data_IF_453820038126
#
_entry.id   IF_453820038126
#
_cell.length_a   1.000
_cell.length_b   1.000
_cell.length_c   1.000
_cell.angle_alpha   90.00
_cell.angle_beta   90.00
_cell.angle_gamma   90.00
#
_symmetry.space_group_name_H-M   'P 1'
#
loop_
_entity.id
_entity.type
_entity.pdbx_description
1 polymer ?
#
# COMPACT_ATOMS: atom_id res chain seq x y z
N UNK A 1 -26.66 -19.99 -21.31
CA UNK A 1 -27.66 -18.93 -20.18
C UNK A 1 -26.63 -18.52 -19.28
N UNK A 2 -26.48 -16.58 -19.65
CA UNK A 2 -25.52 -15.86 -18.44
C UNK A 2 -25.73 -15.85 -17.33
N UNK A 3 -24.89 -16.58 -16.60
CA UNK A 3 -24.93 -16.56 -15.41
C UNK A 3 -24.80 -15.59 -14.05
N UNK A 4 -24.40 -14.63 -15.19
CA UNK A 4 -23.88 -13.37 -14.47
C UNK A 4 -24.50 -11.69 -14.62
N UNK A 5 -26.27 -11.94 -15.55
CA UNK A 5 -26.74 -11.65 -15.13
C UNK A 5 -26.83 -9.81 -15.64
N UNK A 6 -25.59 -9.66 -16.88
CA UNK A 6 -24.96 -8.56 -17.37
C UNK A 6 -24.49 -7.51 -16.19
N UNK A 7 -23.57 -8.11 -15.69
CA UNK A 7 -22.96 -7.10 -14.96
C UNK A 7 -21.35 -6.98 -15.43
N UNK A 8 -20.92 -5.83 -15.36
CA UNK A 8 -19.46 -5.12 -16.07
C UNK A 8 -18.63 -5.98 -14.93
N UNK A 9 -17.33 -6.40 -15.62
CA UNK A 9 -15.83 -7.44 -15.70
C UNK A 9 -14.95 -6.55 -15.43
N UNK A 10 -13.76 -6.69 -14.58
CA UNK A 10 -12.61 -6.17 -15.34
C UNK A 10 -11.83 -7.91 -16.18
N UNK A 11 -11.20 -7.41 -17.09
CA UNK A 11 -10.72 -8.66 -18.05
C UNK A 11 -9.41 -8.12 -18.19
N UNK A 12 -8.73 -9.34 -17.63
CA UNK A 12 -7.20 -8.95 -17.61
C UNK A 12 -6.44 -10.02 -18.60
N UNK A 13 -6.08 -9.75 -20.19
CA UNK A 13 -5.79 -10.25 -20.86
C UNK A 13 -3.53 -10.43 -20.73
N UNK A 14 -3.65 -11.84 -20.42
CA UNK A 14 -2.40 -12.16 -20.88
C UNK A 14 -1.93 -11.72 -22.23
N UNK A 15 -1.10 -11.46 -22.90
CA UNK A 15 -0.19 -11.62 -23.85
C UNK A 15 0.45 -12.87 -24.47
N UNK A 16 0.49 -13.58 -25.12
CA UNK A 16 0.61 -15.09 -25.90
C UNK A 16 2.04 -15.12 -25.82
N UNK A 17 2.40 -15.34 -24.45
CA UNK A 17 4.60 -15.36 -24.57
C UNK A 17 4.21 -16.50 -23.55
N UNK A 18 5.16 -17.65 -23.33
CA UNK A 18 5.62 -18.76 -22.22
C UNK A 18 5.45 -17.70 -21.23
N UNK A 19 6.38 -17.18 -21.09
CA UNK A 19 6.95 -16.69 -20.08
C UNK A 19 5.60 -15.89 -19.07
N UNK A 20 4.80 -14.67 -19.76
CA UNK A 20 4.24 -13.87 -19.15
C UNK A 20 2.60 -15.49 -18.87
N UNK A 21 2.51 -16.55 -19.56
CA UNK A 21 1.52 -17.31 -19.57
C UNK A 21 1.99 -18.09 -17.64
N UNK A 22 3.49 -18.79 -17.54
CA UNK A 22 3.69 -19.21 -16.75
C UNK A 22 3.82 -18.26 -15.37
N UNK A 23 3.88 -16.58 -15.12
CA UNK A 23 3.45 -15.74 -14.67
C UNK A 23 2.06 -15.91 -14.19
N UNK A 24 1.30 -15.29 -15.31
CA UNK A 24 -0.19 -15.42 -14.92
C UNK A 24 -0.96 -16.76 -14.15
N UNK A 25 -0.56 -17.77 -14.87
CA UNK A 25 -0.50 -19.42 -13.43
C UNK A 25 -0.83 -19.36 -12.28
N UNK A 26 1.16 -18.52 -11.53
CA UNK A 26 1.32 -18.24 -10.75
C UNK A 26 0.38 -17.40 -10.06
N UNK A 27 -0.04 -16.38 -10.70
CA UNK A 27 -1.25 -15.32 -10.12
C UNK A 27 -2.66 -16.03 -9.81
N UNK A 28 -3.24 -16.99 -10.76
CA UNK A 28 -4.66 -17.59 -10.93
C UNK A 28 -4.03 -18.60 -10.09
N UNK A 29 -3.09 -19.50 -9.15
CA UNK A 29 -2.85 -20.21 -8.31
C UNK A 29 -3.55 -19.65 -6.66
N UNK A 30 -2.61 -17.96 -6.63
CA UNK A 30 -2.85 -17.29 -5.62
C UNK A 30 -4.28 -16.86 -5.63
N UNK A 31 -4.50 -16.49 -6.60
CA UNK A 31 -6.43 -15.69 -6.54
C UNK A 31 -7.33 -17.14 -6.18
N UNK A 32 -7.31 -18.35 -6.81
CA UNK A 32 -7.99 -19.49 -6.58
C UNK A 32 -8.02 -19.42 -4.94
N UNK A 33 -6.84 -19.07 -4.53
CA UNK A 33 -6.28 -19.71 -2.87
C UNK A 33 -7.18 -18.76 -2.07
N UNK A 34 -6.76 -17.29 -2.77
CA UNK A 34 -7.46 -15.88 -1.50
C UNK A 34 -9.10 -16.26 -1.75
N UNK A 35 -9.83 -16.64 -2.69
CA UNK A 35 -10.57 -16.92 -2.91
C UNK A 35 -11.56 -18.00 -1.89
N UNK A 36 -10.86 -19.57 -2.23
CA UNK A 36 -11.02 -20.47 -1.40
C UNK A 36 -11.44 -20.15 0.15
N UNK A 37 -10.08 -19.21 0.77
CA UNK A 37 -9.91 -18.94 2.15
C UNK A 37 -10.76 -17.64 2.58
N UNK A 38 -11.75 -17.18 1.51
CA UNK A 38 -12.46 -15.80 1.97
C UNK A 38 -13.79 -15.83 0.96
N UNK A 39 -13.96 -16.85 1.33
CA UNK A 39 -15.55 -17.14 0.03
C UNK A 39 -16.60 -15.81 0.40
N UNK A 40 -16.26 -15.23 1.46
CA UNK A 40 -17.28 -13.90 1.55
C UNK A 40 -16.68 -12.86 1.08
N UNK A 41 -15.85 -12.55 1.12
CA UNK A 41 -14.93 -11.26 0.59
C UNK A 41 -14.63 -10.37 1.46
N UNK A 42 -14.35 -11.03 2.43
CA UNK A 42 -14.31 -9.76 3.77
C UNK A 42 -13.09 -9.14 4.09
N UNK A 43 -12.21 -9.92 3.66
CA UNK A 43 -10.71 -9.24 3.76
C UNK A 43 -10.17 -8.80 2.18
N UNK A 44 -10.76 -7.90 1.87
CA UNK A 44 -10.60 -6.86 1.31
C UNK A 44 -9.75 -6.98 -0.17
N UNK A 45 -9.15 -8.23 -0.68
CA UNK A 45 -8.76 -8.48 -1.61
C UNK A 45 -10.02 -8.84 -2.89
N UNK A 46 -9.15 -8.60 -4.59
CA UNK A 46 -10.00 -8.67 -5.25
C UNK A 46 -10.48 -9.85 -5.65
N UNK A 47 -11.76 -9.68 -6.04
CA UNK A 47 -12.47 -10.91 -6.68
C UNK A 47 -11.71 -11.67 -8.10
N UNK A 48 -11.47 -12.49 -7.90
CA UNK A 48 -11.24 -13.01 -9.40
C UNK A 48 -12.47 -14.23 -9.60
N UNK A 49 -13.58 -13.96 -10.50
CA UNK A 49 -14.14 -14.58 -10.93
C UNK A 49 -13.99 -15.76 -11.57
N UNK A 50 -13.42 -16.05 -12.77
CA UNK A 50 -13.62 -17.04 -13.14
C UNK A 50 -11.98 -16.99 -14.25
N UNK A 51 -11.32 -18.48 -14.93
CA UNK A 51 -9.96 -17.67 -16.09
C UNK A 51 -10.39 -18.69 -17.15
N UNK A 52 -9.77 -18.55 -17.77
CA UNK A 52 -9.84 -19.36 -19.06
C UNK A 52 -9.07 -18.85 -20.63
N UNK A 53 -8.29 -19.85 -20.85
CA UNK A 53 -7.21 -19.64 -22.01
C UNK A 53 -8.44 -19.39 -23.41
N UNK A 54 -7.91 -18.15 -24.44
CA UNK A 54 -8.27 -17.88 -25.49
C UNK A 54 -7.40 -17.31 -26.24
N UNK A 55 -7.29 -18.45 -27.50
CA UNK A 55 -6.82 -18.67 -28.48
C UNK A 55 -5.28 -18.47 -27.99
N UNK A 56 -5.00 -19.22 -26.74
CA UNK A 56 -3.27 -18.97 -26.33
C UNK A 56 -3.34 -17.74 -24.94
N UNK A 57 -4.06 -16.22 -25.06
CA UNK A 57 -4.16 -15.60 -24.50
C UNK A 57 -4.58 -16.55 -22.96
N UNK A 58 -4.13 -16.06 -21.83
CA UNK A 58 -4.39 -16.22 -20.62
C UNK A 58 -5.48 -15.06 -20.06
N UNK A 59 -6.78 -15.23 -20.03
CA UNK A 59 -7.64 -14.19 -19.55
C UNK A 59 -8.27 -13.96 -17.95
N UNK A 60 -8.04 -13.36 -17.36
CA UNK A 60 -8.44 -13.83 -16.15
C UNK A 60 -9.93 -12.69 -15.87
N UNK A 61 -11.05 -13.08 -15.29
CA UNK A 61 -12.48 -11.78 -14.89
C UNK A 61 -12.25 -11.89 -13.29
N UNK A 62 -12.14 -10.50 -13.03
CA UNK A 62 -12.70 -10.00 -11.95
C UNK A 62 -13.92 -8.62 -12.27
N UNK A 63 -14.18 -8.87 -10.12
CA UNK A 63 -14.95 -7.50 -10.20
C UNK A 63 -14.71 -6.47 -10.53
N UNK A 64 -15.63 -5.66 -11.37
CA UNK A 64 -15.13 -4.15 -12.15
C UNK A 64 -14.74 -3.62 -10.59
N UNK A 65 -13.67 -2.93 -10.40
CA UNK A 65 -13.41 -2.00 -9.71
C UNK A 65 -13.16 -0.36 -10.30
N UNK A 66 -13.41 0.81 -9.42
CA UNK A 66 -13.41 1.89 -9.39
C UNK A 66 -11.61 2.13 -10.26
N UNK A 67 -11.12 3.69 -9.88
CA UNK A 67 -9.90 4.29 -10.09
C UNK A 67 -9.26 4.07 -9.05
N UNK A 68 -7.95 3.24 -9.49
CA UNK A 68 -6.68 3.21 -8.33
C UNK A 68 -6.75 4.61 -7.45
N UNK A 69 -6.08 4.70 -6.06
CA UNK A 69 -5.96 5.42 -5.52
C UNK A 69 -4.75 6.33 -6.05
N UNK A 70 -3.79 6.27 -6.56
CA UNK A 70 -2.98 6.82 -7.25
C UNK A 70 -3.81 7.59 -8.68
N UNK A 71 -4.66 6.77 -9.24
CA UNK A 71 -5.09 7.75 -10.07
C UNK A 71 -6.07 8.95 -9.93
N UNK A 72 -6.76 8.47 -8.62
CA UNK A 72 -7.43 9.32 -8.17
C UNK A 72 -6.74 10.55 -7.60
N UNK A 73 -5.64 10.66 -6.87
CA UNK A 73 -4.78 11.41 -6.40
C UNK A 73 -4.35 12.48 -7.48
N UNK A 74 -3.60 11.51 -8.66
CA UNK A 74 -3.73 12.43 -9.94
C UNK A 74 -4.33 13.54 -10.22
N UNK A 75 -5.81 12.70 -10.42
CA UNK A 75 -6.82 13.29 -10.69
C UNK A 75 -7.58 14.98 -10.03
N UNK A 76 -7.01 14.30 -8.64
CA UNK A 76 -7.25 15.42 -8.01
C UNK A 76 -5.84 16.18 -7.71
N UNK A 77 -4.89 16.65 -8.80
CA UNK A 77 -3.99 17.32 -8.43
C UNK A 77 -2.98 17.01 -7.84
N UNK A 78 -2.46 15.25 -7.03
CA UNK A 78 -1.54 15.29 -5.86
C UNK A 78 -2.52 16.17 -4.74
N UNK A 79 -3.45 16.44 -4.78
CA UNK A 79 -4.16 17.05 -3.02
C UNK A 79 -4.60 16.03 -2.60
N UNK A 80 -3.80 15.90 -1.29
CA UNK A 80 -3.48 14.36 -0.23
C UNK A 80 -4.99 14.14 -0.07
N UNK A 81 -5.28 13.10 0.71
CA UNK A 81 -6.77 12.51 1.08
C UNK A 81 -6.51 12.89 3.11
N UNK A 82 -7.63 13.51 3.27
CA UNK A 82 -8.19 14.09 4.35
C UNK A 82 -7.56 12.56 5.86
N UNK A 83 -6.97 13.41 6.41
CA UNK A 83 -6.97 12.55 7.59
C UNK A 83 -7.69 10.93 8.11
N UNK A 84 -8.73 11.51 8.15
CA UNK A 84 -10.34 10.38 8.48
C UNK A 84 -9.96 9.39 7.03
N UNK A 85 -10.00 10.05 5.95
CA UNK A 85 -9.84 9.33 4.54
C UNK A 85 -8.44 8.67 4.79
N UNK A 86 -7.26 8.74 4.97
CA UNK A 86 -6.58 8.10 5.38
C UNK A 86 -5.95 6.54 6.26
N UNK A 87 -7.19 7.27 7.21
CA UNK A 87 -7.36 6.09 8.98
C UNK A 87 -8.28 5.08 7.99
N UNK A 88 -8.70 5.31 7.72
CA UNK A 88 -9.96 4.17 6.89
C UNK A 88 -9.67 3.70 5.96
N UNK A 89 -8.43 4.35 4.49
CA UNK A 89 -7.97 3.24 3.91
C UNK A 89 -6.65 2.83 4.49
N UNK A 90 -5.68 2.93 5.77
CA UNK A 90 -4.83 2.42 5.73
C UNK A 90 -5.37 1.15 7.13
N UNK A 91 -6.70 1.72 7.60
CA UNK A 91 -7.27 0.01 8.10
C UNK A 91 -7.33 -0.96 7.26
N UNK A 92 -7.70 -0.48 6.19
CA UNK A 92 -8.51 -1.72 5.32
C UNK A 92 -7.38 -2.26 4.85
N UNK A 93 -6.17 -1.58 4.26
CA UNK A 93 -5.08 -2.14 3.59
C UNK A 93 -4.72 -3.06 4.77
N UNK A 94 -4.14 -2.73 5.18
CA UNK A 94 -3.79 -3.39 7.29
C UNK A 94 -4.87 -4.90 7.18
N UNK A 95 -5.86 -5.30 7.14
CA UNK A 95 -6.90 -5.73 6.85
C UNK A 95 -6.47 -6.55 6.50
N UNK A 96 -6.48 -6.35 4.83
CA UNK A 96 -6.40 -7.14 3.71
C UNK A 96 -5.14 -7.77 3.78
N UNK A 97 -3.91 -7.21 3.93
CA UNK A 97 -3.03 -7.37 3.72
C UNK A 97 -2.16 -8.04 5.45
N UNK A 98 -2.71 -7.92 6.20
CA UNK A 98 -2.68 -9.28 7.09
C UNK A 98 -3.25 -10.08 6.74
N UNK A 99 -4.50 -10.27 6.48
CA UNK A 99 -5.20 -11.75 5.64
C UNK A 99 -3.93 -12.77 4.98
N UNK A 100 -3.67 -12.18 4.18
CA UNK A 100 -2.24 -12.76 2.94
C UNK A 100 -1.69 -12.79 4.10
N UNK A 101 -0.82 -12.69 4.79
CA UNK A 101 0.43 -12.65 5.84
C UNK A 101 0.20 -13.96 6.42
N UNK A 102 -1.40 -14.34 7.41
CA UNK A 102 -1.86 -15.10 7.70
C UNK A 102 -1.86 -16.73 7.06
N UNK A 103 -2.07 -16.42 5.99
CA UNK A 103 -2.22 -17.67 5.03
C UNK A 103 -0.52 -17.75 4.09
N UNK A 104 0.60 -16.69 4.51
CA UNK A 104 1.68 -17.96 4.29
C UNK A 104 1.98 -16.82 3.17
N UNK A 105 1.40 -15.55 2.70
CA UNK A 105 1.75 -14.92 1.56
C UNK A 105 2.16 -13.82 1.54
N UNK A 106 3.51 -13.35 1.26
CA UNK A 106 3.91 -11.83 0.75
C UNK A 106 3.48 -11.30 -0.39
N UNK A 107 2.50 -10.24 -0.69
CA UNK A 107 2.46 -9.20 -1.95
C UNK A 107 3.24 -8.68 -2.42
N UNK A 108 4.29 -8.48 -2.15
CA UNK A 108 5.82 -7.73 -2.73
C UNK A 108 5.49 -6.55 -3.51
N UNK A 109 4.49 -6.19 -4.09
CA UNK A 109 4.21 -4.96 -5.08
C UNK A 109 2.90 -4.15 -4.63
N UNK A 110 3.16 -3.96 -3.45
CA UNK A 110 1.97 -2.88 -2.89
C UNK A 110 2.68 -1.61 -3.07
N UNK A 111 1.21 -0.52 -3.65
CA UNK A 111 2.15 0.44 -4.11
C UNK A 111 0.33 1.23 -4.10
N UNK A 112 0.07 2.70 -4.16
CA UNK A 112 -1.36 3.02 -4.58
C UNK A 112 -1.70 2.84 -5.72
N UNK A 113 -1.22 2.43 -6.68
CA UNK A 113 -1.62 1.92 -8.43
C UNK A 113 -2.38 0.16 -7.89
N UNK A 114 -2.08 0.00 -7.38
CA UNK A 114 -2.09 -1.40 -6.63
C UNK A 114 -3.46 -1.50 -5.62
N UNK A 115 -3.69 -0.26 -4.92
CA UNK A 115 -5.03 -0.03 -4.21
C UNK A 115 -6.47 0.27 -4.90
N UNK A 116 -7.22 0.12 -5.45
CA UNK A 116 -8.20 0.39 -5.99
C UNK A 116 -9.29 1.07 -5.72
N UNK A 117 -10.65 1.87 -5.38
CA UNK A 117 -11.11 2.24 -4.69
C UNK A 117 -12.84 0.95 -5.38
N UNK A 118 -13.91 0.38 -4.70
CA UNK A 118 -14.73 -0.09 -4.76
C UNK A 118 -15.78 1.15 -5.57
N UNK A 119 -15.57 2.42 -5.32
CA UNK A 119 -16.56 2.91 -5.86
C UNK A 119 -15.52 4.39 -6.01
N UNK A 120 -15.22 5.25 -6.71
CA UNK A 120 -14.28 6.62 -6.97
C UNK A 120 -15.08 7.77 -7.20
N UNK A 121 -16.76 7.93 -6.51
CA UNK A 121 -17.15 8.72 -6.74
C UNK A 121 -17.06 9.86 -5.97
N UNK A 122 -16.86 11.06 -6.40
CA UNK A 122 -16.56 12.61 -5.55
C UNK A 122 -17.31 13.64 -5.48
N UNK A 123 -16.96 14.33 -4.38
CA UNK A 123 -17.57 15.79 -4.48
C UNK A 123 -16.56 16.58 -4.63
N UNK A 124 -16.89 18.15 -5.21
CA UNK A 124 -15.87 19.39 -5.17
C UNK A 124 -16.12 19.99 -3.93
N UNK A 125 -14.90 20.55 -3.88
CA UNK A 125 -15.31 22.23 -2.75
C UNK A 125 -14.18 22.88 -3.60
N UNK A 126 -13.85 24.11 -3.23
CA UNK A 126 -13.32 24.72 -3.61
C UNK A 126 -12.14 24.91 -2.66
N UNK A 127 -11.14 24.88 -2.51
CA UNK A 127 -9.60 24.83 -1.50
C UNK A 127 -9.12 25.87 -1.13
N UNK A 128 -9.41 27.25 -0.37
CA UNK A 128 -9.32 28.43 -0.27
C UNK A 128 -7.77 28.63 -0.03
N UNK A 129 -6.73 27.87 0.60
CA UNK A 129 -5.74 27.85 0.53
C UNK A 129 -4.51 27.51 -0.64
N UNK A 130 -5.25 26.26 -1.22
CA UNK A 130 -4.38 26.11 -2.40
C UNK A 130 -5.23 26.58 -3.51
N UNK A 131 -5.99 27.73 -3.39
CA UNK A 131 -6.69 28.30 -4.60
C UNK A 131 -7.20 27.49 -5.83
N UNK A 132 -7.70 26.56 -5.75
CA UNK A 132 -8.03 25.41 -6.47
C UNK A 132 -9.40 24.00 -5.59
N UNK A 133 -10.06 23.28 -7.17
CA UNK A 133 -10.93 23.03 -6.80
C UNK A 133 -10.17 21.41 -6.25
N UNK A 134 -10.92 20.61 -5.15
CA UNK A 134 -10.73 19.69 -4.58
C UNK A 134 -11.51 18.38 -4.21
N UNK A 135 -11.04 17.61 -5.36
CA UNK A 135 -12.23 16.32 -5.01
C UNK A 135 -12.34 15.74 -3.87
N UNK A 136 -12.98 15.10 -2.93
CA UNK A 136 -13.14 14.37 -1.97
C UNK A 136 -14.01 12.97 -2.84
N UNK A 137 -13.82 12.18 -2.35
CA UNK A 137 -13.95 10.63 -2.60
C UNK A 137 -14.78 10.44 -1.48
N UNK A 138 -16.06 10.17 -2.12
CA UNK A 138 -17.30 9.72 -0.77
C UNK A 138 -17.51 8.46 -0.57
N UNK A 139 -16.49 7.50 -0.89
CA UNK A 139 -16.39 6.21 -0.20
C UNK A 139 -15.05 6.16 0.07
N UNK A 140 -14.09 5.56 1.15
CA UNK A 140 -13.08 4.95 0.86
C UNK A 140 -13.34 3.63 0.88
N UNK A 141 -14.31 3.08 0.48
CA UNK A 141 -14.02 1.25 0.60
C UNK A 141 -12.85 1.34 -0.22
N UNK A 142 -12.19 -0.06 -0.47
CA UNK A 142 -10.81 -0.10 -0.75
C UNK A 142 -10.93 -1.90 -1.54
N UNK A 143 -9.90 -2.48 -2.37
CA UNK A 143 -9.34 -3.56 -2.61
C UNK A 143 -8.00 -3.36 -3.22
N UNK A 144 -7.17 -4.94 -2.17
CA UNK A 144 -6.03 -4.94 -2.52
C UNK A 144 -5.84 -5.79 -4.15
N UNK A 145 -4.98 -5.47 -5.15
CA UNK A 145 -5.19 -5.58 -6.23
C UNK A 145 -3.90 -6.84 -7.18
N UNK A 146 -3.93 -7.02 -8.04
CA UNK A 146 -2.25 -7.48 -8.81
C UNK A 146 -1.88 -8.27 -7.81
N UNK A 147 -1.72 -9.96 -7.56
CA UNK A 147 -1.43 -11.13 -7.01
C UNK A 147 0.02 -11.03 -8.01
N UNK A 148 0.24 -10.55 -9.14
CA UNK A 148 1.15 -11.24 -9.81
C UNK A 148 2.70 -11.44 -9.61
N UNK A 149 2.68 -10.85 -8.23
CA UNK A 149 4.22 -10.76 -8.22
C UNK A 149 4.29 -11.47 -6.37
N UNK A 150 2.91 -11.93 -6.08
CA UNK A 150 2.79 -12.55 -4.69
C UNK A 150 3.44 -13.92 -4.35
N UNK A 151 3.76 -14.01 -3.29
CA UNK A 151 4.86 -15.08 -3.48
C UNK A 151 4.74 -16.22 -2.24
N UNK A 152 4.55 -17.40 -2.06
CA UNK A 152 4.08 -17.80 -0.38
C UNK A 152 5.61 -18.48 -0.02
N UNK A 153 5.51 -18.70 1.06
CA UNK A 153 6.79 -18.31 1.97
C UNK A 153 8.07 -19.79 1.63
N UNK A 154 6.70 -20.91 1.26
CA UNK A 154 8.07 -22.00 0.87
C UNK A 154 8.58 -21.83 -0.47
N UNK A 155 7.91 -20.73 -1.26
CA UNK A 155 8.29 -20.90 -3.08
C UNK A 155 9.84 -20.26 -3.48
N UNK A 156 10.14 -19.84 -4.38
CA UNK A 156 11.33 -19.42 -4.63
C UNK A 156 11.23 -17.94 -4.16
N UNK A 157 12.41 -17.32 -3.51
CA UNK A 157 12.06 -15.94 -3.07
C UNK A 157 12.73 -14.81 -4.46
N UNK A 158 12.65 -14.58 -5.41
CA UNK A 158 13.27 -13.49 -5.91
C UNK A 158 14.03 -12.30 -5.48
N UNK A 159 15.29 -11.96 -5.95
CA UNK A 159 16.27 -11.56 -5.18
C UNK A 159 15.58 -9.67 -4.58
N UNK A 160 15.43 -9.12 -6.40
CA UNK A 160 14.66 -7.88 -6.16
C UNK A 160 13.19 -8.18 -6.25
N UNK A 161 12.26 -7.53 -5.53
CA UNK A 161 10.75 -7.08 -5.80
C UNK A 161 10.41 -5.89 -5.19
N UNK A 162 8.96 -5.68 -5.22
CA UNK A 162 8.35 -4.02 -5.16
C UNK A 162 9.02 -3.27 -6.09
N UNK A 163 8.13 -2.26 -6.58
CA UNK A 163 8.18 -1.03 -7.22
C UNK A 163 9.14 -0.10 -6.66
N UNK A 164 10.29 0.50 -6.89
CA UNK A 164 11.41 1.00 -6.14
C UNK A 164 11.08 2.16 -5.04
N UNK A 165 9.91 3.09 -5.21
CA UNK A 165 9.70 3.98 -4.16
C UNK A 165 8.54 3.28 -2.82
N UNK A 166 8.67 2.04 -2.84
CA UNK A 166 7.90 1.28 -1.70
C UNK A 166 8.31 0.47 -1.36
N UNK A 167 9.93 0.19 -1.89
CA UNK A 167 10.79 -0.64 -2.15
C UNK A 167 11.28 -0.81 -0.74
N UNK A 168 11.47 -2.19 0.91
CA UNK A 168 12.12 -2.00 1.68
C UNK A 168 13.79 -2.23 1.60
N UNK A 169 14.51 -2.05 3.08
CA UNK A 169 15.78 -1.58 3.18
C UNK A 169 16.06 -2.96 2.64
N UNK A 170 15.79 -4.21 3.42
CA UNK A 170 15.94 -5.57 3.21
C UNK A 170 16.30 -6.33 1.86
N UNK A 171 15.30 -5.74 1.09
CA UNK A 171 15.42 -5.70 -0.46
C UNK A 171 16.43 -4.98 -0.90
N UNK A 172 17.03 -4.00 -1.01
CA UNK A 172 17.71 -3.05 -1.43
C UNK A 172 19.20 -3.32 -0.98
N UNK A 173 19.16 -4.30 0.60
CA UNK A 173 20.96 -4.65 1.02
C UNK A 173 20.65 -6.31 0.19
N UNK A 174 19.88 -7.12 0.02
CA UNK A 174 19.45 -8.22 -0.37
C UNK A 174 20.05 -9.48 0.67
N UNK A 175 18.84 -8.92 1.88
CA UNK A 175 19.31 -9.16 3.42
C UNK A 175 18.00 -10.60 3.24
N UNK A 176 17.74 -11.12 2.27
CA UNK A 176 16.43 -11.90 2.53
C UNK A 176 15.07 -10.63 2.64
N UNK A 177 13.90 -11.29 1.95
CA UNK A 177 12.72 -10.47 2.45
C UNK A 177 11.35 -11.73 2.77
N UNK A 178 10.22 -11.24 3.15
CA UNK A 178 9.23 -12.02 3.64
C UNK A 178 8.33 -11.02 3.86
N UNK A 179 6.70 -11.43 4.97
CA UNK A 179 5.78 -10.40 4.95
C UNK A 179 6.55 -9.17 5.41
N UNK A 180 7.14 -8.80 6.66
CA UNK A 180 7.59 -7.16 6.77
C UNK A 180 8.05 -6.80 5.81
N UNK A 181 8.21 -6.95 4.44
CA UNK A 181 8.34 -5.72 3.43
C UNK A 181 7.01 -5.56 2.70
N UNK A 182 5.91 -5.89 2.52
CA UNK A 182 4.66 -5.23 2.41
C UNK A 182 4.43 -4.19 3.82
N UNK A 183 4.82 -4.44 4.57
CA UNK A 183 4.23 -3.69 6.18
C UNK A 183 5.05 -2.25 6.01
N UNK A 184 6.51 -1.90 5.14
CA UNK A 184 7.76 -1.35 4.84
C UNK A 184 6.73 -0.66 3.38
N UNK A 185 6.22 -0.97 2.41
CA UNK A 185 5.21 -0.47 1.20
C UNK A 185 4.35 0.25 1.57
N UNK A 186 3.68 -0.54 3.24
CA UNK A 186 2.37 0.37 3.12
C UNK A 186 2.46 1.63 4.07
N UNK A 187 3.98 1.59 5.10
CA UNK A 187 4.15 3.14 5.77
C UNK A 187 4.13 4.21 4.70
N UNK A 188 4.81 3.79 3.45
CA UNK A 188 4.96 4.45 2.65
C UNK A 188 4.43 5.05 1.93
N UNK A 189 3.13 4.30 1.15
CA UNK A 189 1.52 4.61 0.50
C UNK A 189 0.77 5.47 2.35
N UNK A 190 0.94 5.35 3.01
CA UNK A 190 -0.06 5.96 4.01
C UNK A 190 0.93 7.41 4.24
N UNK A 191 2.00 7.54 4.00
CA UNK A 191 2.83 8.76 3.91
C UNK A 191 2.19 9.59 2.58
N UNK A 192 2.37 8.83 1.37
CA UNK A 192 2.12 9.81 0.28
C UNK A 192 0.70 10.14 0.43
N UNK A 193 -0.34 9.20 0.44
CA UNK A 193 -1.60 9.32 0.83
C UNK A 193 -1.97 11.03 1.67
N UNK A 194 -0.90 10.69 2.69
CA UNK A 194 -1.20 12.12 3.85
C UNK A 194 -0.30 12.93 3.32
N UNK A 195 0.29 13.23 2.43
CA UNK A 195 1.60 14.56 1.53
C UNK A 195 0.72 14.48 0.28
N UNK A 196 0.57 13.62 -0.22
CA UNK A 196 -0.15 13.48 -1.93
C UNK A 196 1.38 13.46 -2.95
N UNK A 197 2.48 12.65 -2.06
CA UNK A 197 3.61 12.88 -2.77
C UNK A 197 4.18 11.49 -2.37
N UNK A 198 5.30 11.07 -2.92
CA UNK A 198 6.30 9.65 -2.90
C UNK A 198 7.18 9.87 -1.83
N UNK A 199 7.02 9.04 -0.28
CA UNK A 199 8.50 9.13 0.59
C UNK A 199 9.45 9.03 0.19
N UNK A 200 10.10 8.29 -1.30
CA UNK A 200 11.28 8.19 -1.42
C UNK A 200 11.22 8.57 -3.15
N UNK A 201 11.22 9.30 -3.61
CA UNK A 201 11.26 9.95 -5.56
C UNK A 201 12.87 9.55 -5.46
N UNK A 202 12.85 8.52 -6.16
CA UNK A 202 14.39 7.83 -6.36
C UNK A 202 14.04 7.00 -7.48
N UNK A 203 15.67 7.12 -8.72
CA UNK A 203 15.87 5.72 -9.45
C UNK A 203 17.20 5.23 -9.17
N UNK A 204 17.79 5.43 -7.81
CA UNK A 204 18.97 4.88 -7.54
C UNK A 204 18.84 3.81 -6.76
N UNK A 205 19.75 2.73 -6.00
CA UNK A 205 19.44 2.43 -4.91
C UNK A 205 20.57 2.93 -3.64
N UNK A 206 21.77 3.86 -3.72
CA UNK A 206 22.26 4.31 -3.08
C UNK A 206 21.68 5.84 -2.86
N UNK A 207 21.48 6.25 -3.80
CA UNK A 207 20.30 7.64 -3.11
C UNK A 207 19.03 6.95 -2.65
N UNK A 208 18.24 6.13 -2.48
CA UNK A 208 17.26 5.47 -1.74
C UNK A 208 17.65 5.59 -0.33
N UNK A 209 19.01 5.05 -0.12
CA UNK A 209 19.62 4.04 1.53
C UNK A 209 19.64 5.88 1.62
N UNK A 210 20.47 7.01 1.29
CA UNK A 210 20.40 8.07 1.63
C UNK A 210 19.31 9.28 1.75
N UNK A 211 18.18 8.81 1.21
CA UNK A 211 16.91 9.23 1.68
C UNK A 211 16.44 9.08 2.98
N UNK A 212 16.55 7.67 3.23
CA UNK A 212 16.06 6.65 3.83
C UNK A 212 16.74 7.11 5.20
N UNK A 213 18.14 7.15 5.48
CA UNK A 213 19.14 7.68 6.21
C UNK A 213 18.98 9.20 6.97
N UNK A 214 18.70 9.68 5.93
CA UNK A 214 17.83 11.32 5.67
C UNK A 214 16.15 11.78 6.39
N UNK A 215 15.97 10.65 6.51
CA UNK A 215 14.42 10.92 7.36
C UNK A 215 14.16 9.97 8.04
N UNK A 216 15.11 8.77 8.40
CA UNK A 216 14.67 7.75 9.32
C UNK A 216 15.83 7.68 10.35
N UNK A 217 16.80 8.09 10.03
CA UNK A 217 18.19 7.81 10.84
C UNK A 217 19.14 6.56 10.11
N UNK A 218 20.28 6.58 10.41
CA UNK A 218 21.10 5.53 9.75
C UNK A 218 20.83 4.37 9.73
N UNK A 219 21.22 3.45 8.78
CA UNK A 219 20.89 2.12 8.61
C UNK A 219 21.34 1.57 9.70
N UNK A 220 21.30 0.32 10.43
CA UNK A 220 21.59 -0.15 11.40
C UNK A 220 22.73 -0.98 10.99
N UNK A 221 23.17 -1.12 11.96
CA UNK A 221 25.07 -1.66 11.44
C UNK A 221 25.23 -3.09 11.26
N UNK A 222 24.20 -3.71 11.67
CA UNK A 222 23.81 -5.19 11.50
C UNK A 222 23.53 -5.11 10.37
N UNK A 223 22.82 -4.48 9.50
CA UNK A 223 22.73 -5.07 8.84
C UNK A 223 23.30 -4.64 7.66
N UNK A 224 24.27 -3.45 7.50
CA UNK A 224 25.57 -2.82 7.04
C UNK A 224 26.76 -4.29 7.00
N UNK A 225 26.78 -4.46 8.03
CA UNK A 225 27.43 -5.84 8.19
C UNK A 225 27.08 -7.32 7.35
N UNK A 226 26.15 -7.46 7.36
CA UNK A 226 25.08 -8.66 6.57
C UNK A 226 25.30 -8.43 5.30
N UNK A 227 25.13 -7.26 4.50
CA UNK A 227 24.98 -7.35 2.96
C UNK A 227 25.76 -7.79 2.35
N UNK A 228 25.28 -7.92 1.18
CA UNK A 228 26.49 -8.40 0.14
C UNK A 228 26.52 -6.58 -1.04
N UNK A 229 25.95 -6.13 -0.43
CA UNK A 229 25.63 -4.89 -1.51
C UNK A 229 26.89 -3.73 -0.46
N UNK A 230 27.57 -4.49 0.03
CA UNK A 230 28.90 -3.53 0.91
C UNK A 230 29.76 -2.19 -0.42
N UNK A 231 29.51 -2.24 -1.69
CA UNK A 231 30.11 -1.31 -2.56
C UNK A 231 29.33 -0.37 -1.78
N UNK A 232 28.09 -0.27 -1.04
CA UNK A 232 27.51 1.24 -1.25
C UNK A 232 28.07 1.85 0.03
N UNK A 233 28.61 1.39 0.86
CA UNK A 233 29.09 1.34 2.30
C UNK A 233 30.67 1.62 2.68
N UNK A 234 31.08 2.85 2.73
CA UNK A 234 32.61 2.91 3.45
C UNK A 234 32.77 2.77 5.19
N UNK A 235 33.44 2.19 5.71
CA UNK A 235 33.94 2.15 7.05
C UNK A 235 32.71 2.18 8.04
N UNK A 236 32.06 1.36 7.42
CA UNK A 236 30.83 1.21 8.15
C UNK A 236 29.63 2.25 8.34
N UNK A 237 29.66 3.15 7.11
CA UNK A 237 28.87 4.29 6.52
C UNK A 237 28.33 4.27 5.32
N UNK A 238 27.37 4.86 4.86
CA UNK A 238 27.02 4.99 3.22
C UNK A 238 27.85 5.47 2.99
N UNK A 239 28.65 5.45 1.65
CA UNK A 239 29.58 5.77 0.86
C UNK A 239 28.83 6.91 0.17
N UNK A 240 28.77 8.75 0.44
CA UNK A 240 27.37 9.21 -0.18
C UNK A 240 28.01 10.61 -0.11
N UNK A 241 28.49 11.05 -1.61
CA UNK A 241 28.72 12.21 -1.69
C UNK A 241 27.58 13.52 -1.32
N UNK A 242 27.53 14.30 -0.54
CA UNK A 242 26.28 15.39 -0.20
C UNK A 242 26.39 16.43 -0.59
N UNK A 243 27.73 17.02 -1.31
CA UNK A 243 28.14 17.97 -2.53
C UNK A 243 27.78 17.69 -3.52
N UNK A 244 27.45 16.11 -4.17
CA UNK A 244 27.16 16.41 -5.31
C UNK A 244 25.68 16.71 -5.79
N UNK A 245 25.32 16.89 -6.96
CA UNK A 245 23.89 17.35 -7.29
C UNK A 245 22.65 16.14 -6.48
N UNK A 246 22.66 14.98 -6.43
CA UNK A 246 22.21 14.41 -6.09
C UNK A 246 22.04 14.07 -4.69
N UNK A 247 23.26 14.75 -4.13
CA UNK A 247 23.75 14.91 -2.34
C UNK A 247 22.91 16.42 -2.11
N UNK A 248 22.97 16.93 -3.31
CA UNK A 248 22.10 18.66 -2.96
C UNK A 248 20.59 17.99 -2.70
N UNK A 249 20.48 17.69 -3.72
CA UNK A 249 18.56 17.20 -3.75
C UNK A 249 17.91 16.26 -2.85
N UNK A 250 18.97 15.30 -2.53
CA UNK A 250 18.54 14.64 -1.09
C UNK A 250 18.63 15.73 -0.01
N UNK A 251 19.49 16.67 0.41
CA UNK A 251 19.55 17.24 1.93
C UNK A 251 18.60 18.25 1.83
N UNK A 252 17.77 18.79 0.57
CA UNK A 252 16.95 19.79 0.27
C UNK A 252 15.44 19.32 0.36
N UNK A 253 15.03 18.12 0.01
CA UNK A 253 14.00 17.65 -0.24
C UNK A 253 13.52 16.69 0.70
N UNK A 254 14.12 15.94 1.59
CA UNK A 254 14.42 14.89 2.52
C UNK A 254 14.66 15.74 3.82
N UNK A 255 13.43 15.41 4.85
CA UNK A 255 13.83 15.90 6.20
C UNK A 255 13.42 14.79 6.48
N UNK A 256 13.49 14.97 8.75
CA UNK A 256 13.36 13.87 9.52
C UNK A 256 11.87 13.50 9.55
N UNK A 257 11.53 12.65 9.34
CA UNK A 257 9.99 11.75 9.23
C UNK A 257 8.86 12.86 9.62
N UNK A 258 8.86 12.97 10.83
CA UNK A 258 7.99 13.78 11.93
C UNK A 258 8.34 15.12 11.25
N UNK A 259 9.21 15.93 10.56
CA UNK A 259 8.83 16.94 10.19
C UNK A 259 7.81 17.40 9.11
N UNK A 260 6.94 16.36 8.33
CA UNK A 260 5.88 16.15 7.94
C UNK A 260 4.99 16.29 8.14
N UNK A 261 4.39 15.94 9.10
CA UNK A 261 3.26 16.48 10.02
C UNK A 261 2.91 17.74 10.37
N UNK A 262 1.50 17.79 9.30
CA UNK A 262 0.95 18.93 8.85
C UNK A 262 0.18 19.81 10.05
N UNK A 263 -0.08 19.22 10.73
CA UNK A 263 -1.33 19.85 12.13
C UNK A 263 -0.88 18.98 13.26
N UNK A 264 -1.10 20.04 14.44
CA UNK A 264 -0.61 19.30 16.06
C UNK A 264 -1.65 18.66 16.67
N UNK A 265 -2.51 18.40 16.00
CA UNK A 265 -3.99 17.50 16.52
C UNK A 265 -3.36 16.01 16.13
N UNK A 266 -3.75 15.09 17.59
CA UNK A 266 -3.42 14.21 18.09
C UNK A 266 -3.19 12.79 17.20
N UNK A 267 -4.22 12.77 16.26
CA UNK A 267 -4.90 11.50 15.00
C UNK A 267 -3.31 12.14 13.76
N UNK A 268 -2.50 13.16 13.38
CA UNK A 268 -1.67 12.98 12.96
C UNK A 268 -0.68 12.42 13.41
N UNK A 269 -0.29 12.64 14.78
CA UNK A 269 0.88 12.27 15.83
C UNK A 269 1.29 10.99 15.81
N UNK A 270 -0.56 10.10 15.78
CA UNK A 270 -0.57 8.58 15.54
C UNK A 270 -0.03 8.11 14.42
N UNK A 271 -1.34 8.95 13.59
CA UNK A 271 -0.67 8.14 11.99
C UNK A 271 0.94 8.13 11.89
N UNK A 272 1.98 9.34 12.13
CA UNK A 272 3.14 9.25 12.14
C UNK A 272 3.85 8.11 12.69
N UNK A 273 3.23 7.97 14.06
CA UNK A 273 3.59 7.00 15.31
C UNK A 273 3.69 5.94 14.79
N UNK A 274 2.31 5.44 14.13
CA UNK A 274 2.37 4.17 12.80
C UNK A 274 3.11 4.06 11.81
N UNK A 275 3.34 5.29 11.03
CA UNK A 275 4.35 5.01 9.75
C UNK A 275 6.08 5.27 10.07
N UNK A 276 6.17 5.51 11.54
CA UNK A 276 7.40 4.86 12.07
C UNK A 276 7.95 3.61 12.44
N UNK A 277 7.10 3.03 13.50
CA UNK A 277 6.90 1.87 13.63
C UNK A 277 6.85 1.02 11.90
N UNK A 278 6.14 1.33 11.31
CA UNK A 278 6.00 0.80 9.29
C UNK A 278 7.07 0.61 8.54
N UNK A 279 8.07 1.88 8.98
CA UNK A 279 9.45 2.09 8.40
C UNK A 279 10.82 1.79 9.34
N UNK A 280 10.02 0.82 10.17
CA UNK A 280 11.79 0.21 11.06
C UNK A 280 12.34 -0.23 10.14
N UNK A 281 13.60 -0.02 10.18
CA UNK A 281 14.81 -0.60 9.38
C UNK A 281 14.80 -2.48 9.32
N UNK A 282 14.89 -2.57 10.73
CA UNK A 282 15.28 -4.38 10.76
C UNK A 282 13.59 -4.71 10.70
N UNK A 283 13.59 -5.90 9.79
CA UNK A 283 12.48 -6.95 9.57
C UNK A 283 11.95 -7.14 10.42
N UNK A 284 12.78 -7.52 11.62
CA UNK A 284 12.41 -8.59 12.44
C UNK A 284 12.02 -7.68 13.90
N UNK A 285 11.93 -5.86 13.52
CA UNK A 285 11.61 -5.51 14.97
C UNK A 285 10.03 -4.52 14.48
N UNK A 286 10.32 -4.77 13.11
CA UNK A 286 9.46 -3.76 12.48
C UNK A 286 7.78 -4.41 12.55
N UNK A 287 6.63 -3.47 13.05
CA UNK A 287 5.35 -3.89 13.31
C UNK A 287 4.71 -4.86 12.33
N UNK A 288 3.94 -5.45 13.39
CA UNK A 288 2.89 -6.83 12.55
C UNK A 288 2.16 -6.19 12.12
N UNK A 289 0.84 -6.60 11.04
CA UNK A 289 -0.10 -6.06 10.68
C UNK A 289 -1.26 -6.38 11.82
N UNK A 290 -0.85 -7.03 12.57
CA UNK A 290 -1.56 -7.98 13.89
C UNK A 290 -1.44 -7.05 14.83
N UNK A 291 -0.29 -6.33 14.90
CA UNK A 291 -0.20 -5.48 16.02
C UNK A 291 -0.88 -3.96 15.47
N UNK A 292 -0.25 -3.55 14.19
CA UNK A 292 -0.97 -2.39 13.44
C UNK A 292 -2.25 -1.87 13.61
N UNK A 293 -3.21 -3.17 13.64
CA UNK A 293 -4.75 -2.96 13.96
C UNK A 293 -4.77 -2.55 14.67
N UNK A 294 -4.27 -2.50 16.16
CA UNK A 294 -4.90 -2.20 17.60
C UNK A 294 -4.47 -0.93 17.83
N UNK A 295 -2.86 -0.36 16.84
CA UNK A 295 -2.60 1.09 17.02
C UNK A 295 -3.69 2.28 17.57
N UNK A 296 -3.21 2.85 18.42
CA UNK A 296 -4.49 3.97 18.68
C UNK A 296 -4.55 5.04 17.52
N UNK A 297 -4.17 5.05 16.57
CA UNK A 297 -4.50 5.67 15.24
C UNK A 297 -5.92 5.54 14.89
N UNK A 298 -6.00 3.60 15.28
CA UNK A 298 -7.23 3.07 14.18
C UNK A 298 -8.32 3.22 15.48
N UNK A 299 -8.49 3.39 16.73
CA UNK A 299 -9.24 3.56 17.64
C UNK A 299 -10.03 4.98 18.18
N UNK A 300 -9.51 5.73 17.10
CA UNK A 300 -9.85 7.17 17.11
C UNK A 300 -11.47 7.61 16.72
N UNK A 301 -12.78 7.57 17.40
CA UNK A 301 -13.89 7.73 16.67
C UNK A 301 -13.88 8.15 15.74
N UNK A 302 -14.13 7.33 14.80
CA UNK A 302 -15.09 7.94 13.04
C UNK A 302 -16.08 9.31 13.40
N UNK A 303 -14.95 10.72 13.35
CA UNK A 303 -16.07 11.66 13.80
C UNK A 303 -17.99 11.70 12.72
N UNK A 304 -18.62 11.47 13.47
CA UNK A 304 -20.37 11.66 13.10
C UNK A 304 -20.14 12.39 11.77
N UNK A 305 -19.32 13.41 11.80
CA UNK A 305 -19.86 14.20 10.43
C UNK A 305 -18.99 13.61 9.39
N UNK A 306 -18.31 12.36 9.31
CA UNK A 306 -18.02 11.80 8.15
C UNK A 306 -18.85 10.81 7.82
N UNK A 307 -20.27 10.43 8.41
CA UNK A 307 -20.80 9.27 8.08
C UNK A 307 -21.95 10.65 6.63
N UNK A 308 -22.51 9.62 5.77
CA UNK A 308 -23.21 9.86 4.44
C UNK A 308 -24.57 10.25 5.36
N UNK A 309 -25.25 11.26 5.05
CA UNK A 309 -26.63 11.91 5.49
C UNK A 309 -27.37 10.40 5.09
N UNK A 310 -27.97 9.97 6.81
CA UNK A 310 -29.16 9.21 6.52
C UNK A 310 -28.45 7.47 6.72
N UNK A 311 -29.54 7.00 7.68
CA UNK A 311 -30.30 6.78 8.15
C UNK A 311 -30.44 6.79 9.94
N UNK A 312 -31.31 7.34 10.87
CA UNK A 312 -31.20 7.20 12.25
C UNK A 312 -32.07 5.85 11.86
N UNK A 313 -31.53 5.00 13.02
CA UNK A 313 -32.69 3.35 13.61
C UNK A 313 -33.08 3.67 14.72
N UNK A 314 -33.90 4.50 14.57
CA UNK A 314 -35.37 4.15 15.24
C UNK A 314 -36.01 3.35 15.20
N UNK A 315 -35.74 2.23 16.40
CA UNK A 315 -36.01 0.91 16.57
C UNK A 315 -37.04 1.17 17.82
N UNK A 316 -37.52 1.56 18.69
CA UNK A 316 -38.49 1.05 19.60
C UNK A 316 -39.79 0.49 19.22
N UNK A 317 -39.98 -0.72 19.61
CA UNK A 317 -40.78 -1.43 19.21
C UNK A 317 -41.25 -2.72 20.30
N UNK A 318 -41.52 -2.23 21.69
CA UNK A 318 -42.19 -3.05 22.27
C UNK A 318 -43.60 -3.43 21.78
N UNK A 319 -42.96 -4.79 21.10
CA UNK A 319 -44.71 -5.73 21.57
C UNK A 319 -45.12 -6.65 22.17
N UNK A 320 -45.51 -6.68 23.36
CA UNK A 320 -46.12 -7.52 24.44
C UNK A 320 -47.82 -7.21 24.49
N UNK A 321 -48.69 -8.22 23.68
CA UNK A 321 -49.39 -8.56 24.05
C UNK A 321 -50.19 -9.51 23.07
#
# INVERSE_FOLDING_TARGET
MDIWGGAHVALKIIKNVEKYKEAARLEINVLERINERDPENKNLCVRMFDWFDYHGHMCLSFELLALSTFDFLKENNYLPYSISQVRHMAYQICLAVKFLHDHKLTHTDLKPENILFVNSDFTITYNIEKKREERTVKSTAVRVVDFGSATFDHEHHSTIVSTRHYRAPEVILELGWSQPCDVWSIGCILFEYYLGFTLFQTHDNREHLAMMERILGPVPSRMIRKTRKQKYFYRGRLDWDENSSAGRYVRENCKPLRRYILSEAEEHHQLFDLIEAMLEYEPSKRITLAVALRHPFFQSPINANDQPPGKSWEGNRDISR
#
